data_IF_594498200712
#
_entry.id   IF_594498200712
#
_cell.length_a   1.000
_cell.length_b   1.000
_cell.length_c   1.000
_cell.angle_alpha   90.00
_cell.angle_beta   90.00
_cell.angle_gamma   90.00
#
_symmetry.space_group_name_H-M   'P 1'
#
loop_
_entity.id
_entity.type
_entity.pdbx_description
1 polymer ?
#
# COMPACT_ATOMS: atom_id res chain seq x y z
N UNK A 1 4.73 12.61 7.09
CA UNK A 1 3.64 12.93 6.65
C UNK A 1 3.31 10.82 6.60
N UNK A 2 2.28 10.21 6.88
CA UNK A 2 2.44 8.88 6.50
C UNK A 2 1.61 8.55 5.52
N UNK A 3 2.23 7.25 4.62
CA UNK A 3 1.44 6.79 3.48
C UNK A 3 1.78 5.70 3.60
N UNK A 4 0.45 5.11 2.49
CA UNK A 4 -0.04 3.95 2.86
C UNK A 4 0.18 3.40 1.32
N UNK A 5 -0.02 1.73 1.18
CA UNK A 5 -0.21 1.02 -0.07
C UNK A 5 -0.63 0.21 -0.11
N UNK A 6 -1.43 -0.31 -1.20
CA UNK A 6 -2.03 -1.63 -1.47
C UNK A 6 -0.74 -2.38 -2.01
N UNK A 7 -1.17 -3.78 -1.64
CA UNK A 7 -0.23 -4.79 -2.13
C UNK A 7 -1.14 -5.91 -2.64
N UNK A 8 -0.54 -6.37 -3.83
CA UNK A 8 -1.42 -7.92 -3.79
C UNK A 8 -0.07 -9.12 -3.72
N UNK A 9 -1.32 -10.07 -3.36
CA UNK A 9 -0.65 -11.65 -3.33
C UNK A 9 -0.25 -12.08 -5.22
N UNK A 10 1.22 -12.18 -5.56
CA UNK A 10 1.18 -12.67 -6.62
C UNK A 10 2.57 -13.68 -6.26
N UNK A 11 1.46 -14.93 -6.64
CA UNK A 11 1.86 -16.72 -6.34
C UNK A 11 1.94 -16.84 -4.75
N UNK A 12 3.68 -15.94 -4.41
CA UNK A 12 4.24 -16.64 -3.10
C UNK A 12 4.32 -14.55 -2.84
N UNK A 13 4.69 -13.67 -3.29
CA UNK A 13 5.58 -13.08 -3.05
C UNK A 13 4.06 -11.34 -3.33
N UNK A 14 4.63 -10.68 -1.64
CA UNK A 14 3.69 -9.95 -1.87
C UNK A 14 4.30 -8.09 -1.88
N UNK A 15 3.79 -8.49 -3.88
CA UNK A 15 4.21 -6.87 -3.93
C UNK A 15 3.78 -5.17 -4.26
N UNK A 16 3.71 -4.28 -4.21
CA UNK A 16 3.43 -2.65 -4.27
C UNK A 16 2.05 -3.20 -5.62
N UNK A 17 1.34 -2.68 -5.47
CA UNK A 17 0.22 -2.43 -6.64
C UNK A 17 0.85 -0.78 -7.62
N UNK A 18 1.48 -0.72 -8.86
CA UNK A 18 1.75 0.90 -8.72
C UNK A 18 1.08 1.15 -9.02
N UNK A 19 -0.01 1.05 -9.89
CA UNK A 19 -1.23 1.65 -10.57
C UNK A 19 -2.30 2.07 -9.54
N UNK A 20 -2.43 1.72 -8.37
CA UNK A 20 -2.90 2.33 -7.08
C UNK A 20 -1.88 3.36 -6.33
N UNK A 21 -1.11 3.92 -6.67
CA UNK A 21 -0.64 4.86 -6.01
C UNK A 21 0.07 4.60 -4.60
N UNK A 22 -0.06 5.80 -4.37
CA UNK A 22 0.19 5.77 -2.24
C UNK A 22 -1.31 6.85 -2.19
N UNK A 23 -1.80 6.34 -0.90
CA UNK A 23 -3.05 6.66 0.00
C UNK A 23 -2.35 7.64 1.19
N UNK A 24 -2.83 8.93 1.23
CA UNK A 24 -2.76 9.70 2.77
C UNK A 24 -2.91 9.19 3.79
N UNK A 25 -4.04 8.40 3.49
CA UNK A 25 -4.15 7.79 5.03
C UNK A 25 -5.40 6.17 4.81
N UNK A 26 -5.46 5.66 5.92
CA UNK A 26 -5.44 3.95 6.10
C UNK A 26 -7.07 3.88 5.13
N UNK A 27 -7.56 5.08 5.97
CA UNK A 27 -9.22 4.67 5.69
C UNK A 27 -9.40 4.96 3.70
N UNK A 28 -8.37 5.94 3.16
CA UNK A 28 -8.86 5.68 2.05
C UNK A 28 -8.39 4.44 1.37
N UNK A 29 -6.96 4.37 1.74
CA UNK A 29 -6.84 2.75 1.49
C UNK A 29 -7.54 1.72 1.78
N UNK A 30 -8.41 1.51 2.21
CA UNK A 30 -9.39 0.75 2.73
C UNK A 30 -10.72 0.60 2.16
N UNK A 31 -11.07 1.71 1.54
CA UNK A 31 -12.04 2.35 0.86
C UNK A 31 -11.44 1.77 -1.01
N UNK A 32 -10.45 2.14 -1.23
CA UNK A 32 -9.87 1.88 -2.33
C UNK A 32 -10.10 0.08 -2.55
N UNK A 33 -9.43 -0.63 -1.47
CA UNK A 33 -9.60 -1.98 -1.43
C UNK A 33 -10.43 -2.49 -1.43
N UNK A 34 -11.43 -2.08 -0.71
CA UNK A 34 -13.48 -2.33 -0.53
C UNK A 34 -13.48 -2.58 -1.95
N UNK A 35 -13.35 -1.32 -2.96
CA UNK A 35 -14.08 -1.02 -4.25
C UNK A 35 -13.61 -2.26 -5.17
N UNK A 36 -12.42 -2.55 -5.29
CA UNK A 36 -11.43 -3.43 -5.89
C UNK A 36 -11.53 -5.47 -5.84
N UNK A 37 -12.29 -4.92 -4.34
CA UNK A 37 -12.14 -6.85 -3.46
C UNK A 37 -10.88 -6.90 -3.18
N UNK A 38 -10.06 -5.95 -2.63
CA UNK A 38 -8.98 -6.52 -2.27
C UNK A 38 -8.65 -6.38 -0.63
N UNK A 39 -8.24 -7.72 0.16
CA UNK A 39 -7.84 -8.25 0.94
C UNK A 39 -7.01 -6.66 2.27
N UNK A 40 -7.87 -6.34 3.00
CA UNK A 40 -7.07 -5.13 3.68
C UNK A 40 -5.74 -5.49 4.44
N UNK A 41 -5.71 -6.64 4.92
CA UNK A 41 -4.11 -7.15 5.07
C UNK A 41 -3.19 -7.26 4.29
N UNK A 42 -3.42 -6.73 3.04
CA UNK A 42 -2.57 -6.35 2.11
C UNK A 42 -2.22 -4.68 1.95
N UNK A 43 -3.14 -4.08 2.67
CA UNK A 43 -2.84 -2.71 3.10
C UNK A 43 -1.69 -1.73 4.24
N UNK A 44 -0.45 -2.05 3.46
CA UNK A 44 0.68 -1.34 4.28
C UNK A 44 1.32 -0.09 4.35
N UNK A 45 1.72 0.40 5.41
CA UNK A 45 2.14 1.56 5.75
C UNK A 45 3.29 2.18 5.06
N UNK A 46 3.64 2.86 4.00
CA UNK A 46 5.24 3.07 3.67
C UNK A 46 5.81 4.26 4.58
N UNK A 47 6.86 3.72 5.26
CA UNK A 47 7.30 4.54 6.21
C UNK A 47 8.89 4.70 5.08
N UNK A 48 8.76 6.61 5.17
CA UNK A 48 9.86 7.05 4.82
C UNK A 48 10.95 6.44 4.63
N UNK A 49 11.63 5.54 4.29
CA UNK A 49 13.52 5.48 4.99
C UNK A 49 13.91 7.18 4.56
N UNK A 50 14.22 7.28 6.01
CA UNK A 50 14.98 8.31 6.26
C UNK A 50 16.84 8.24 6.15
N UNK A 51 17.17 7.69 4.66
CA UNK A 51 18.54 7.39 4.59
C UNK A 51 19.00 6.51 3.46
N UNK A 52 19.21 7.17 2.07
CA UNK A 52 20.18 6.64 1.05
C UNK A 52 20.23 7.75 0.13
N UNK A 53 20.97 8.95 0.79
CA UNK A 53 22.10 9.45 -0.07
C UNK A 53 23.04 10.20 1.14
N UNK A 54 24.24 9.10 1.91
CA UNK A 54 24.97 9.90 2.38
C UNK A 54 25.94 9.51 1.61
#
# INVERSE_FOLDING_TARGET
>A
MTRFILRERHRHLVIPRPDLGLFCSRKNAKRAAKRRGYPFELIFKVKRHANENA
#
